data_IF_855845234586
#
_entry.id   IF_855845234586
#
_cell.length_a   1.000
_cell.length_b   1.000
_cell.length_c   1.000
_cell.angle_alpha   90.00
_cell.angle_beta   90.00
_cell.angle_gamma   90.00
#
_symmetry.space_group_name_H-M   'P 1'
#
loop_
_entity.id
_entity.type
_entity.pdbx_description
1 polymer ?
#
# COMPACT_ATOMS: atom_id res chain seq x y z
N UNK A 1 24.47 -7.32 0.72
CA UNK A 1 23.11 -7.37 0.26
C UNK A 1 22.10 -5.74 1.73
N UNK A 2 21.39 -5.02 0.82
CA UNK A 2 21.23 -3.99 1.80
C UNK A 2 19.52 -4.53 2.28
N UNK A 3 19.75 -3.87 3.66
CA UNK A 3 18.66 -4.87 4.39
C UNK A 3 18.62 -5.94 5.00
N UNK A 4 18.20 -6.21 6.35
CA UNK A 4 18.24 -8.00 7.24
C UNK A 4 16.66 -7.88 7.21
N UNK A 5 16.43 -8.98 7.71
CA UNK A 5 14.65 -8.99 7.77
C UNK A 5 14.18 -8.02 8.92
N UNK A 6 14.83 -7.49 10.01
CA UNK A 6 14.38 -6.81 11.02
C UNK A 6 14.05 -5.31 10.12
N UNK A 7 14.94 -4.95 9.62
CA UNK A 7 15.18 -3.64 8.87
C UNK A 7 13.92 -3.61 7.72
N UNK A 8 13.43 -4.71 6.69
CA UNK A 8 12.30 -5.04 6.25
C UNK A 8 11.17 -4.68 7.13
N UNK A 9 11.06 -5.44 8.23
CA UNK A 9 9.93 -4.94 8.68
C UNK A 9 9.96 -4.02 9.49
N UNK A 10 10.35 -3.40 10.40
CA UNK A 10 10.48 -2.06 10.23
C UNK A 10 9.82 -0.76 9.06
N UNK A 11 10.66 -0.90 7.83
CA UNK A 11 10.48 -0.51 6.69
C UNK A 11 8.72 -0.57 6.55
N UNK A 12 8.39 -1.30 6.54
CA UNK A 12 6.86 -2.15 5.82
C UNK A 12 6.00 -1.54 6.87
N UNK A 13 6.27 -1.44 8.35
CA UNK A 13 5.64 -0.99 9.19
C UNK A 13 5.84 0.98 9.44
N UNK A 14 6.94 1.49 9.09
CA UNK A 14 6.57 2.75 8.55
C UNK A 14 5.87 3.37 7.50
N UNK A 15 6.08 2.54 6.68
CA UNK A 15 5.09 3.12 5.07
C UNK A 15 3.74 2.38 5.99
N UNK A 16 3.17 1.64 6.38
CA UNK A 16 1.98 1.33 7.02
C UNK A 16 1.23 2.62 7.91
N UNK A 17 2.07 3.37 8.47
CA UNK A 17 2.02 4.21 9.78
C UNK A 17 1.62 5.28 8.97
N UNK A 18 2.75 5.48 7.83
CA UNK A 18 2.29 6.96 7.05
C UNK A 18 1.23 6.67 6.39
N UNK A 19 0.73 5.80 5.06
CA UNK A 19 -0.47 5.64 4.86
C UNK A 19 -1.62 5.78 5.85
N UNK A 20 -1.63 5.44 6.96
CA UNK A 20 -2.38 5.34 8.13
C UNK A 20 -2.91 6.74 8.41
N UNK A 21 -1.82 7.74 8.45
CA UNK A 21 -1.78 8.81 8.61
C UNK A 21 -2.11 9.35 7.58
N UNK A 22 -2.20 9.46 6.26
CA UNK A 22 -2.91 10.04 5.15
C UNK A 22 -4.74 9.81 5.27
N UNK A 23 -4.62 8.05 5.19
CA UNK A 23 -5.61 7.82 5.62
C UNK A 23 -6.59 8.99 6.49
N UNK A 24 -5.97 9.15 7.64
CA UNK A 24 -6.93 10.14 8.97
C UNK A 24 -6.52 11.23 8.13
N UNK A 25 -6.19 11.62 7.56
CA UNK A 25 -6.33 13.06 7.14
C UNK A 25 -7.15 13.41 5.89
N UNK A 26 -7.18 12.54 4.97
CA UNK A 26 -8.25 12.47 3.71
C UNK A 26 -9.67 11.78 4.71
N UNK A 27 -10.00 10.85 5.58
CA UNK A 27 -11.42 10.53 6.01
C UNK A 27 -11.60 11.67 7.18
N UNK A 28 -11.05 12.76 8.05
CA UNK A 28 -11.47 13.57 8.91
C UNK A 28 -10.79 15.35 8.63
N UNK A 29 -9.91 15.75 7.51
CA UNK A 29 -9.88 16.66 6.92
C UNK A 29 -10.50 16.81 5.31
N UNK A 30 -12.14 16.35 5.09
CA UNK A 30 -12.49 16.41 3.74
C UNK A 30 -12.48 17.82 3.55
N UNK A 31 -12.63 19.50 3.76
CA UNK A 31 -12.53 20.62 3.42
C UNK A 31 -11.18 21.36 2.81
N UNK A 32 -9.91 20.22 3.51
CA UNK A 32 -8.53 20.39 3.18
C UNK A 32 -8.02 19.53 1.75
N UNK A 33 -9.50 19.22 1.20
CA UNK A 33 -8.54 18.19 0.34
C UNK A 33 -9.15 18.97 -1.36
N UNK A 34 -8.71 19.34 -1.54
CA UNK A 34 -8.79 20.30 -2.63
C UNK A 34 -7.99 19.40 -4.12
N UNK A 35 -8.83 19.70 -5.48
CA UNK A 35 -7.47 18.32 -6.23
C UNK A 35 -6.28 18.96 -6.50
N UNK A 36 -5.48 20.10 -6.28
CA UNK A 36 -4.18 20.15 -5.94
C UNK A 36 -3.50 19.18 -5.02
N UNK A 37 -4.15 19.07 -3.62
CA UNK A 37 -3.66 18.56 -2.56
C UNK A 37 -3.98 16.93 -3.03
N UNK A 38 -5.08 16.58 -3.28
CA UNK A 38 -5.12 15.31 -4.00
C UNK A 38 -4.33 14.71 -4.72
N UNK A 39 -3.81 15.67 -5.88
CA UNK A 39 -2.94 15.29 -7.20
C UNK A 39 -1.88 15.04 -6.42
N UNK A 40 -1.63 15.95 -5.24
CA UNK A 40 0.23 15.58 -4.73
C UNK A 40 -0.13 14.29 -3.70
N UNK A 41 -1.65 14.20 -3.23
CA UNK A 41 -1.55 12.87 -2.32
C UNK A 41 -1.06 11.57 -3.19
N UNK A 42 -1.85 11.90 -4.50
CA UNK A 42 -1.55 10.81 -5.38
C UNK A 42 -0.01 9.77 -5.67
N UNK A 43 0.97 11.05 -5.99
CA UNK A 43 1.93 10.70 -5.94
C UNK A 43 2.67 9.50 -5.01
N UNK A 44 2.79 9.96 -3.63
CA UNK A 44 3.32 8.83 -2.66
C UNK A 44 2.51 7.74 -2.72
N UNK A 45 0.90 7.47 -3.12
CA UNK A 45 -0.16 6.62 -3.18
C UNK A 45 0.69 5.76 -3.90
N UNK A 46 0.83 6.26 -5.30
CA UNK A 46 1.56 5.59 -6.53
C UNK A 46 2.52 5.03 -6.33
N UNK A 47 3.44 5.60 -5.57
CA UNK A 47 4.94 5.07 -4.57
C UNK A 47 4.52 3.87 -3.83
N UNK A 48 3.58 3.82 -2.97
CA UNK A 48 2.97 2.48 -2.17
C UNK A 48 2.74 1.40 -3.24
N UNK A 49 1.26 1.73 -4.47
CA UNK A 49 1.12 0.56 -5.33
C UNK A 49 2.26 0.14 -6.06
N UNK A 50 3.42 0.81 -6.77
CA UNK A 50 4.63 0.30 -7.00
C UNK A 50 5.30 -0.55 -6.39
N UNK A 51 5.60 -0.16 -4.86
CA UNK A 51 6.35 -1.10 -4.09
C UNK A 51 5.66 -2.51 -3.85
N UNK A 52 4.14 -2.15 -3.23
CA UNK A 52 3.95 -3.37 -3.14
C UNK A 52 3.95 -4.61 -4.11
N UNK A 53 3.68 -4.15 -5.30
CA UNK A 53 4.35 -4.97 -6.81
C UNK A 53 5.46 -5.54 -6.55
N UNK A 54 6.47 -5.50 -5.99
CA UNK A 54 8.01 -5.48 -5.62
C UNK A 54 8.07 -7.02 -4.08
N UNK A 55 6.77 -6.78 -3.13
CA UNK A 55 6.93 -7.44 -1.87
C UNK A 55 7.02 -8.99 -1.53
N UNK A 56 6.36 -9.28 -2.95
CA UNK A 56 6.10 -11.22 -2.72
C UNK A 56 7.83 -11.53 -2.70
N UNK A 57 8.49 -10.57 -3.81
CA UNK A 57 9.92 -11.12 -3.77
C UNK A 57 10.46 -10.46 -2.74
N UNK A 58 10.92 -9.61 -1.93
CA UNK A 58 10.81 -9.16 -0.57
C UNK A 58 10.89 -10.67 0.41
N UNK A 59 9.24 -10.78 0.72
CA UNK A 59 9.24 -11.57 1.29
C UNK A 59 9.49 -13.03 1.27
N UNK A 60 10.20 -13.30 0.05
CA UNK A 60 10.99 -14.44 -0.36
C UNK A 60 12.42 -14.78 0.20
N UNK A 61 12.93 -13.16 0.03
CA UNK A 61 14.25 -12.67 0.20
C UNK A 61 14.64 -12.75 1.82
N UNK A 62 13.75 -12.58 3.04
CA UNK A 62 13.70 -12.11 3.50
C UNK A 62 12.90 -13.07 4.28
N UNK A 63 12.01 -13.29 4.59
CA UNK A 63 11.16 -14.76 5.38
C UNK A 63 9.97 -13.92 5.61
N UNK A 64 8.73 -15.16 5.72
CA UNK A 64 7.42 -15.17 5.69
C UNK A 64 6.72 -14.21 6.83
N UNK A 65 7.78 -14.29 8.09
CA UNK A 65 7.67 -13.06 9.27
C UNK A 65 6.69 -11.54 8.67
N UNK A 66 7.35 -11.23 7.74
CA UNK A 66 7.01 -10.31 6.65
C UNK A 66 5.77 -9.59 6.64
N UNK A 67 5.44 -11.33 5.97
CA UNK A 67 3.77 -11.09 5.30
C UNK A 67 2.34 -10.28 6.20
N UNK A 68 2.80 -10.28 7.52
CA UNK A 68 1.80 -9.79 8.30
C UNK A 68 2.13 -8.21 7.86
N UNK A 69 3.22 -7.25 8.19
CA UNK A 69 3.66 -6.00 8.14
C UNK A 69 3.24 -5.78 6.55
N UNK A 70 3.29 -6.63 5.50
CA UNK A 70 2.94 -6.11 4.16
C UNK A 70 1.93 -6.05 3.90
N UNK A 71 0.37 -6.93 4.55
CA UNK A 71 -0.70 -7.04 4.74
C UNK A 71 -1.17 -5.74 5.56
N UNK A 72 -0.49 -4.96 6.52
CA UNK A 72 -0.93 -4.12 7.05
C UNK A 72 -0.95 -3.03 5.66
N UNK A 73 0.54 -2.80 5.04
CA UNK A 73 0.31 -1.82 4.01
C UNK A 73 -0.60 -1.55 2.94
N UNK A 74 -1.03 -2.77 3.03
CA UNK A 74 -1.88 -3.32 1.39
C UNK A 74 -3.67 -2.63 1.97
N UNK A 75 -3.87 -2.98 3.50
CA UNK A 75 -5.01 -2.86 3.87
C UNK A 75 -5.26 -1.31 4.00
N UNK A 76 -4.26 -0.61 4.50
CA UNK A 76 -3.83 1.16 4.83
C UNK A 76 -3.96 0.98 3.14
N UNK A 77 -3.24 1.29 2.21
CA UNK A 77 -3.55 1.46 0.89
C UNK A 77 -5.02 1.38 0.30
N UNK A 78 -5.56 0.21 0.53
CA UNK A 78 -6.91 0.53 0.09
C UNK A 78 -7.91 1.31 0.75
N UNK A 79 -7.62 1.30 1.97
CA UNK A 79 -8.33 2.40 2.85
C UNK A 79 -8.64 3.95 2.61
N UNK A 80 -7.74 4.14 2.09
CA UNK A 80 -7.02 5.66 1.60
C UNK A 80 -7.79 5.78 0.05
N UNK A 81 -7.32 4.57 -0.96
CA UNK A 81 -8.34 4.57 -2.31
C UNK A 81 -9.27 4.64 -2.08
N UNK A 82 -9.89 3.65 -1.44
CA UNK A 82 -11.28 3.68 -1.18
C UNK A 82 -12.33 4.74 -0.46
N UNK A 83 -11.47 6.11 -0.17
CA UNK A 83 -12.09 7.58 0.10
C UNK A 83 -11.64 8.43 -0.89
N UNK A 84 -11.10 7.95 -1.84
CA UNK A 84 -10.79 8.77 -2.16
C UNK A 84 -11.29 8.70 -4.12
N UNK A 85 -11.86 10.25 -4.77
CA UNK A 85 -12.29 9.55 -5.97
C UNK A 85 -11.84 8.93 -7.11
N UNK A 86 -12.60 7.65 -7.20
CA UNK A 86 -11.30 6.75 -8.44
C UNK A 86 -11.06 7.49 -9.36
N UNK A 87 -11.44 8.69 -10.05
CA UNK A 87 -10.61 9.39 -10.99
C UNK A 87 -9.64 10.00 -10.85
N UNK A 88 -9.42 9.96 -9.76
CA UNK A 88 -7.91 10.25 -9.42
C UNK A 88 -7.00 9.10 -9.73
N UNK A 89 -6.97 8.09 -9.84
CA UNK A 89 -6.16 6.88 -9.78
C UNK A 89 -6.58 5.67 -10.83
N UNK A 90 -7.30 6.29 -11.97
CA UNK A 90 -8.20 5.37 -12.71
C UNK A 90 -6.67 4.82 -13.53
N UNK A 91 -5.52 5.68 -13.85
CA UNK A 91 -4.38 5.36 -14.60
C UNK A 91 -3.79 3.97 -14.10
N UNK A 92 -4.24 3.72 -13.07
CA UNK A 92 -3.26 2.54 -11.55
C UNK A 92 -4.32 1.48 -11.90
N UNK A 93 -5.33 1.63 -12.19
CA UNK A 93 -6.61 0.51 -11.94
C UNK A 93 -5.98 -0.85 -12.54
N UNK A 94 -5.25 -0.68 -13.75
CA UNK A 94 -4.77 -2.26 -14.29
C UNK A 94 -3.67 -2.91 -13.26
N UNK A 95 -2.83 -2.13 -12.77
CA UNK A 95 -1.73 -2.42 -11.41
C UNK A 95 -2.89 -3.06 -10.45
N UNK A 96 -3.91 -2.27 -10.20
CA UNK A 96 -4.45 -2.24 -8.83
C UNK A 96 -5.32 -4.04 -8.97
N UNK A 97 -6.31 -3.56 -9.70
CA UNK A 97 -6.84 -5.37 -10.50
C UNK A 97 -5.91 -6.38 -10.17
N UNK A 98 -4.99 -6.56 -10.93
CA UNK A 98 -3.74 -7.46 -11.21
C UNK A 98 -3.43 -7.80 -9.72
N UNK A 99 -2.96 -6.79 -8.77
CA UNK A 99 -2.78 -7.00 -7.66
C UNK A 99 -3.84 -8.23 -6.46
N UNK A 100 -4.96 -7.32 -6.44
CA UNK A 100 -6.19 -7.82 -5.95
C UNK A 100 -6.35 -9.00 -6.44
N UNK A 101 -6.72 -9.28 -8.21
CA UNK A 101 -6.68 -10.83 -8.33
C UNK A 101 -5.25 -11.80 -7.53
N UNK A 102 -4.02 -11.41 -7.75
CA UNK A 102 -3.00 -12.04 -7.29
C UNK A 102 -3.06 -12.37 -5.57
N UNK A 103 -3.82 -11.59 -5.04
CA UNK A 103 -4.44 -11.86 -3.30
C UNK A 103 -5.60 -12.63 -3.47
N UNK A 104 -6.82 -12.67 -4.06
CA UNK A 104 -7.77 -13.76 -3.89
C UNK A 104 -7.43 -15.37 -4.67
N UNK A 105 -6.85 -14.82 -5.36
CA UNK A 105 -6.36 -16.57 -6.23
C UNK A 105 -5.12 -17.21 -5.89
N UNK A 106 -3.76 -16.27 -5.52
CA UNK A 106 -3.01 -17.06 -5.17
C UNK A 106 -2.93 -17.12 -3.37
N UNK A 107 -3.85 -16.23 -2.86
CA UNK A 107 -3.74 -16.83 -1.37
C UNK A 107 -4.22 -18.57 -1.22
N UNK A 108 -3.57 -19.23 -1.39
CA UNK A 108 -3.58 -20.10 -1.12
C UNK A 108 -1.61 -20.84 -0.52
N UNK A 109 -2.12 -21.69 0.73
CA UNK A 109 -0.80 -22.34 1.26
C UNK A 109 -0.21 -21.68 2.02
N UNK A 110 -0.40 -21.36 3.30
CA UNK A 110 0.28 -22.16 4.53
C UNK A 110 -0.09 -21.48 5.81
N UNK A 111 -1.55 -21.67 6.31
CA UNK A 111 -1.78 -21.49 7.82
C UNK A 111 -1.28 -22.99 8.50
#
# INVERSE_FOLDING_TARGET
ARGDSFTWQVTLEGRAGALCAMRSFVAHCPELLTEDVIRKLMTPIECAMTMMSHIPSVIKAHGAHLKASAAMVRLRLYDILALLPPKTYEGSFNALLRELVAEFTLTDNSA
#
